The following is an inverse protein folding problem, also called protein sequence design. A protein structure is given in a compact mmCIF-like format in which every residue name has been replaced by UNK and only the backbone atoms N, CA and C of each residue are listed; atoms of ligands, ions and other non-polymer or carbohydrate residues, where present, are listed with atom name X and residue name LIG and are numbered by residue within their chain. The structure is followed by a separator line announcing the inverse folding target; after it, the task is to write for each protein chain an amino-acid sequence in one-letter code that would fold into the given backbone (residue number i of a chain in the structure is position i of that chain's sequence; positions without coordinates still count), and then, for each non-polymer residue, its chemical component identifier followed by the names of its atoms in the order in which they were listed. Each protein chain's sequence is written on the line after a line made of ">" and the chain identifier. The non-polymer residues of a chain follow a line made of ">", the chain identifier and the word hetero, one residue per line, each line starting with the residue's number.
data_IF_227243341527
#
_entry.id   IF_227243341527
#
_cell.length_a   1.000
_cell.length_b   1.000
_cell.length_c   1.000
_cell.angle_alpha   90.00
_cell.angle_beta   90.00
_cell.angle_gamma   90.00
#
_symmetry.space_group_name_H-M   'P 1'
#
loop_
_entity.id
_entity.type
_entity.pdbx_description
1 polymer ?
#
# COMPACT_ATOMS: atom_id res chain seq x y z
N UNK A 1 -0.04 9.80 1.97
CA UNK A 1 0.01 11.43 1.07
C UNK A 1 -1.77 11.93 1.13
N UNK A 2 -2.91 11.30 0.67
CA UNK A 2 -4.32 12.01 1.02
C UNK A 2 -4.57 12.47 1.88
N UNK A 3 -3.97 11.42 3.39
CA UNK A 3 -4.91 11.66 4.66
C UNK A 3 -4.09 13.35 5.13
N UNK A 4 -2.35 13.09 4.85
CA UNK A 4 -1.78 14.57 5.18
C UNK A 4 -2.99 15.93 4.62
N UNK A 5 -3.04 15.50 3.25
CA UNK A 5 -3.15 16.58 2.43
C UNK A 5 -5.15 17.15 3.10
N UNK A 6 -5.54 16.12 4.00
CA UNK A 6 -7.16 16.23 4.60
C UNK A 6 -6.27 16.80 5.48
N UNK A 7 -5.23 16.50 6.83
CA UNK A 7 -4.72 17.17 7.96
C UNK A 7 -4.41 18.81 7.64
N UNK A 8 -4.11 18.56 6.86
CA UNK A 8 -3.22 20.40 6.22
C UNK A 8 -4.13 20.96 5.85
N UNK A 9 -5.45 20.67 5.24
CA UNK A 9 -6.44 21.26 4.99
C UNK A 9 -6.11 21.54 3.23
N UNK A 10 -5.78 20.99 2.42
CA UNK A 10 -5.53 21.04 1.13
C UNK A 10 -7.32 20.47 0.69
N UNK A 11 -7.73 19.58 0.92
CA UNK A 11 -8.69 19.01 0.93
C UNK A 11 -9.88 19.08 0.98
N UNK A 12 -10.27 20.33 1.36
CA UNK A 12 -11.67 21.25 2.10
C UNK A 12 -12.82 21.43 1.02
N UNK A 13 -12.04 21.57 -0.33
CA UNK A 13 -13.31 21.73 -1.71
C UNK A 13 -13.15 20.55 -2.63
N UNK A 14 -12.65 18.99 -1.85
CA UNK A 14 -12.78 17.54 -2.58
C UNK A 14 -13.81 17.18 -3.35
N UNK A 15 -13.66 16.66 -4.73
CA UNK A 15 -15.35 16.42 -5.10
C UNK A 15 -15.77 15.71 -4.84
N UNK A 16 -17.11 15.59 -4.20
CA UNK A 16 -18.29 14.81 -3.71
C UNK A 16 -18.75 14.29 -5.03
N UNK A 17 -18.95 12.57 -4.62
CA UNK A 17 -19.73 12.24 -5.63
C UNK A 17 -20.90 11.81 -5.02
N UNK A 18 -22.21 11.99 -5.58
CA UNK A 18 -23.83 11.83 -5.27
C UNK A 18 -24.06 10.29 -5.16
N UNK A 19 -23.46 9.61 -5.60
CA UNK A 19 -24.25 8.23 -5.55
C UNK A 19 -22.38 7.27 -5.79
N UNK A 20 -22.10 7.08 -4.17
CA UNK A 20 -20.38 6.54 -4.53
C UNK A 20 -20.45 4.98 -4.69
N UNK A 21 -21.67 4.12 -4.37
CA UNK A 21 -21.40 3.21 -4.86
C UNK A 21 -22.08 2.73 -6.51
N UNK A 22 -23.11 3.45 -6.65
CA UNK A 22 -23.20 3.46 -7.95
C UNK A 22 -22.05 3.92 -9.15
N UNK A 23 -21.19 4.98 -8.82
CA UNK A 23 -20.39 5.49 -9.51
C UNK A 23 -19.05 4.41 -9.52
N UNK A 24 -18.76 3.59 -8.15
CA UNK A 24 -17.59 2.89 -8.55
C UNK A 24 -17.94 1.31 -9.70
N UNK A 25 -19.24 1.05 -9.93
CA UNK A 25 -19.76 0.37 -10.20
C UNK A 25 -19.49 0.83 -11.84
N UNK A 26 -20.27 2.19 -11.91
CA UNK A 26 -20.13 2.92 -13.43
C UNK A 26 -18.36 2.73 -13.87
N UNK A 27 -18.03 3.24 -13.08
CA UNK A 27 -16.05 3.68 -13.36
C UNK A 27 -15.63 1.89 -13.19
N UNK A 28 -15.70 1.22 -12.67
CA UNK A 28 -14.93 -0.21 -12.79
C UNK A 28 -15.25 -0.97 -13.93
N UNK A 29 -16.83 -0.99 -14.62
CA UNK A 29 -17.00 -1.84 -15.92
C UNK A 29 -16.46 -0.72 -16.79
N UNK A 30 -15.56 0.32 -17.21
CA UNK A 30 -15.32 1.03 -17.81
C UNK A 30 -13.93 1.28 -18.06
N UNK A 31 -13.26 0.16 -18.77
CA UNK A 31 -12.11 0.12 -18.65
C UNK A 31 -11.06 1.44 -19.68
N UNK A 32 -11.96 1.83 -20.64
CA UNK A 32 -11.40 3.03 -21.39
C UNK A 32 -11.06 4.26 -20.66
N UNK A 33 -11.80 4.51 -19.37
CA UNK A 33 -11.83 5.47 -18.18
C UNK A 33 -12.45 6.98 -18.35
N UNK A 34 -13.35 6.81 -19.56
CA UNK A 34 -14.32 7.32 -20.49
C UNK A 34 -15.82 7.90 -19.45
N UNK A 35 -16.07 6.94 -18.40
CA UNK A 35 -17.39 6.93 -18.35
C UNK A 35 -17.49 7.80 -16.91
N UNK A 36 -18.22 8.67 -17.34
CA UNK A 36 -18.26 10.22 -16.11
C UNK A 36 -19.35 9.46 -15.13
N UNK A 37 -19.38 10.00 -13.77
CA UNK A 37 -20.22 10.09 -12.59
C UNK A 37 -20.24 11.26 -12.00
N UNK A 38 -21.69 11.84 -11.52
CA UNK A 38 -22.43 12.79 -10.54
C UNK A 38 -21.49 13.26 -9.71
N UNK A 39 -20.90 14.71 -9.79
CA UNK A 39 -20.21 14.90 -8.19
C UNK A 39 -21.73 16.41 -7.80
N UNK A 40 -21.56 16.35 -6.61
CA UNK A 40 -21.86 17.13 -5.92
C UNK A 40 -21.85 18.58 -6.06
N UNK A 41 -20.80 19.49 -6.70
CA UNK A 41 -20.58 20.63 -7.21
C UNK A 41 -19.54 20.11 -8.39
N UNK A 42 -19.96 20.87 -9.31
CA UNK A 42 -19.37 21.07 -11.19
C UNK A 42 -20.08 20.09 -11.87
N UNK A 43 -19.26 19.56 -12.93
CA UNK A 43 -19.45 19.07 -14.27
C UNK A 43 -19.42 17.37 -13.64
N UNK A 44 -20.23 16.68 -14.18
CA UNK A 44 -19.65 15.11 -13.90
C UNK A 44 -18.67 14.79 -14.33
N UNK A 45 -18.11 13.98 -14.13
CA UNK A 45 -16.32 13.72 -13.93
C UNK A 45 -16.06 12.08 -14.01
N UNK A 46 -15.13 11.87 -15.32
CA UNK A 46 -14.19 10.67 -14.84
C UNK A 46 -13.64 10.02 -13.54
N UNK A 47 -13.14 8.93 -13.66
CA UNK A 47 -12.31 8.61 -12.58
C UNK A 47 -11.03 9.44 -13.08
N UNK A 48 -10.22 9.60 -14.23
CA UNK A 48 -9.46 10.87 -14.27
C UNK A 48 -9.40 12.29 -14.01
N UNK A 49 -10.56 12.33 -14.23
CA UNK A 49 -10.90 14.23 -13.77
C UNK A 49 -10.67 13.96 -12.44
N UNK A 50 -11.38 12.80 -11.14
CA UNK A 50 -11.22 12.85 -9.99
C UNK A 50 -9.97 12.73 -9.55
N UNK A 51 -8.96 11.98 -10.19
CA UNK A 51 -7.68 11.89 -9.67
C UNK A 51 -6.82 13.01 -9.84
N UNK A 52 -6.98 13.12 -10.84
CA UNK A 52 -6.12 14.98 -11.85
C UNK A 52 -6.85 15.84 -10.28
N UNK A 53 -7.96 16.15 -9.52
CA UNK A 53 -8.04 16.80 -8.99
C UNK A 53 -7.33 16.11 -7.51
N UNK A 54 -6.80 15.58 -6.95
CA UNK A 54 -6.38 15.04 -5.83
C UNK A 54 -5.12 15.19 -6.31
N UNK A 55 -4.31 14.88 -7.37
CA UNK A 55 -3.44 15.17 -7.59
C UNK A 55 -2.53 16.44 -7.77
N UNK A 56 -3.59 17.53 -8.20
CA UNK A 56 -3.19 18.99 -8.75
C UNK A 56 -3.00 19.32 -6.75
N UNK A 57 -3.28 19.03 -5.80
CA UNK A 57 -3.83 19.49 -4.55
C UNK A 57 -2.37 18.50 -3.81
N UNK A 58 -2.41 17.65 -4.26
CA UNK A 58 -0.96 17.27 -3.73
C UNK A 58 0.61 17.92 -4.33
N UNK A 59 0.44 18.32 -5.52
CA UNK A 59 1.57 19.25 -5.98
C UNK A 59 1.54 20.57 -5.33
N UNK A 60 0.40 20.89 -5.33
CA UNK A 60 0.29 22.47 -4.79
C UNK A 60 1.15 21.81 -3.06
N UNK A 61 0.69 21.31 -2.41
CA UNK A 61 0.99 20.49 -0.93
C UNK A 61 2.50 20.48 -0.86
N UNK A 62 3.15 19.80 -1.66
CA UNK A 62 4.50 19.66 -2.24
C UNK A 62 5.47 20.96 -2.25
N UNK A 63 5.10 21.58 -2.97
CA UNK A 63 5.41 23.29 -2.83
C UNK A 63 5.51 24.10 -2.22
N UNK A 64 4.20 24.04 -1.17
CA UNK A 64 4.12 25.22 -0.42
C UNK A 64 4.92 24.50 0.82
N UNK A 65 5.35 23.20 0.85
CA UNK A 65 6.07 22.30 2.15
C UNK A 65 7.23 22.15 1.44
N UNK A 66 8.75 23.18 1.88
CA UNK A 66 9.80 22.79 1.88
C UNK A 66 10.66 21.94 2.46
N UNK A 67 11.34 20.44 2.06
CA UNK A 67 12.26 19.61 3.11
C UNK A 67 11.44 18.59 3.25
N UNK A 68 10.26 18.56 2.34
CA UNK A 68 9.36 16.84 2.60
C UNK A 68 10.32 16.04 1.99
N UNK A 69 10.08 14.42 3.05
CA UNK A 69 10.68 13.19 2.39
C UNK A 69 10.30 13.21 0.87
N UNK A 70 12.12 12.73 0.49
CA UNK A 70 11.93 12.36 -1.01
C UNK A 70 10.90 11.31 -1.71
N UNK A 71 10.31 10.46 -0.26
CA UNK A 71 9.10 9.97 -1.02
C UNK A 71 7.94 10.39 -1.31
N UNK A 72 7.26 11.48 -0.74
CA UNK A 72 5.82 12.11 -0.91
C UNK A 72 6.34 12.87 -2.33
N UNK A 73 7.71 13.23 -2.63
CA UNK A 73 7.97 13.89 -4.06
C UNK A 73 7.85 12.89 -5.20
N UNK A 74 8.47 12.04 -4.93
CA UNK A 74 8.59 10.40 -6.02
C UNK A 74 7.16 10.28 -6.02
N UNK A 75 6.15 9.82 -5.21
CA UNK A 75 4.61 9.36 -5.44
C UNK A 75 4.16 10.08 -6.10
N UNK A 76 3.83 11.23 -5.89
CA UNK A 76 3.48 12.78 -6.56
C UNK A 76 3.64 12.90 -7.76
N UNK A 77 5.17 12.39 -8.11
CA UNK A 77 5.80 12.19 -9.46
C UNK A 77 5.46 11.39 -10.15
N UNK A 78 5.46 9.96 -9.94
CA UNK A 78 4.79 8.91 -10.46
C UNK A 78 3.09 8.79 -10.81
N UNK A 79 2.49 9.17 -9.42
CA UNK A 79 0.98 9.32 -9.74
C UNK A 79 0.81 10.30 -10.95
N UNK A 80 1.25 11.41 -11.04
CA UNK A 80 1.02 12.33 -12.31
C UNK A 80 1.27 11.53 -13.65
N UNK A 81 2.70 10.81 -13.53
CA UNK A 81 2.69 10.16 -15.29
C UNK A 81 2.00 8.73 -15.41
N UNK A 82 1.51 8.56 -13.71
CA UNK A 82 0.43 7.25 -14.34
C UNK A 82 -0.79 7.62 -14.82
N UNK A 83 -1.11 9.15 -14.71
CA UNK A 83 -2.69 9.92 -15.21
C UNK A 83 -2.50 10.10 -16.58
N UNK A 84 -1.19 10.97 -16.74
CA UNK A 84 -0.66 11.08 -18.19
C UNK A 84 -0.95 9.57 -19.25
N UNK A 85 -0.39 8.70 -18.82
CA UNK A 85 -0.21 7.10 -19.82
C UNK A 85 -1.77 7.19 -19.77
N UNK A 86 -2.20 6.57 -18.85
CA UNK A 86 -3.79 6.62 -18.92
C UNK A 86 -4.77 7.09 -19.79
N UNK A 87 -4.12 8.50 -20.06
CA UNK A 87 -5.12 8.93 -21.07
C UNK A 87 -4.45 9.03 -22.03
N UNK A 88 -3.20 8.95 -22.66
CA UNK A 88 -2.99 9.16 -23.79
C UNK A 88 -2.50 7.44 -24.70
N UNK A 89 -1.49 6.93 -23.66
CA UNK A 89 -1.18 5.29 -24.54
C UNK A 89 -1.10 4.74 -22.97
N UNK A 90 -2.09 3.80 -22.52
CA UNK A 90 -1.93 3.07 -21.71
C UNK A 90 -1.55 1.69 -21.40
N UNK A 91 -0.84 1.21 -22.90
CA UNK A 91 0.09 0.61 -23.10
C UNK A 91 1.53 0.74 -22.64
N UNK A 92 1.93 1.87 -22.38
CA UNK A 92 3.01 2.23 -21.70
C UNK A 92 3.16 1.65 -20.37
N UNK A 93 1.96 1.56 -19.82
CA UNK A 93 1.82 0.82 -18.31
C UNK A 93 1.86 -0.73 -18.22
N UNK A 94 1.96 -1.38 -19.28
CA UNK A 94 2.25 -2.65 -19.45
C UNK A 94 3.50 -2.91 -18.54
N UNK A 95 3.22 -3.63 -16.95
CA UNK A 95 4.18 -3.76 -16.19
C UNK A 95 5.03 -2.92 -14.97
N UNK A 96 3.75 -2.16 -15.54
CA UNK A 96 3.56 -1.02 -14.23
C UNK A 96 2.58 -0.78 -13.44
N UNK A 97 1.18 -1.75 -14.55
CA UNK A 97 -0.12 -1.44 -13.64
C UNK A 97 -1.03 -2.74 -13.79
N UNK A 98 -1.08 -3.17 -13.16
CA UNK A 98 -1.31 -4.77 -12.55
C UNK A 98 -2.76 -4.43 -13.68
N UNK A 99 -4.00 -3.99 -13.77
CA UNK A 99 -4.53 -4.11 -14.59
C UNK A 99 -4.45 -3.97 -15.95
N UNK A 100 -3.59 -2.90 -16.37
CA UNK A 100 -3.34 -2.88 -17.83
C UNK A 100 -2.57 -3.70 -18.54
N UNK A 101 -1.46 -4.65 -17.18
CA UNK A 101 -0.79 -6.08 -17.52
C UNK A 101 -1.80 -6.88 -18.03
N UNK A 102 -2.66 -7.01 -16.98
CA UNK A 102 -3.33 -8.12 -17.18
C UNK A 102 -4.09 -8.13 -18.05
N UNK A 103 -4.98 -7.25 -18.89
CA UNK A 103 -5.96 -6.81 -20.06
C UNK A 103 -5.02 -6.70 -21.23
N UNK A 104 -3.62 -6.66 -21.38
CA UNK A 104 -2.80 -6.91 -23.06
C UNK A 104 -2.70 -8.07 -22.57
N UNK A 105 -2.67 -9.33 -21.54
CA UNK A 105 -2.19 -10.81 -21.47
C UNK A 105 -3.32 -11.13 -21.90
N UNK A 106 -4.64 -10.95 -21.82
CA UNK A 106 -6.06 -11.29 -21.75
C UNK A 106 -6.25 -11.01 -23.46
N UNK A 107 -5.93 -9.89 -23.60
CA UNK A 107 -6.02 -9.35 -25.13
C UNK A 107 -5.82 -9.85 -26.07
N UNK A 108 -4.31 -10.08 -25.67
CA UNK A 108 -3.23 -11.07 -26.63
C UNK A 108 -3.08 -12.41 -26.33
N UNK A 109 -3.94 -12.96 -25.42
CA UNK A 109 -3.87 -14.38 -25.70
C UNK A 109 -4.73 -15.63 -26.88
N UNK A 110 -5.13 -14.52 -27.72
CA UNK A 110 -6.15 -14.96 -28.91
C UNK A 110 -7.74 -14.82 -28.83
N UNK A 111 -8.01 -13.88 -29.65
CA UNK A 111 -9.67 -13.95 -29.89
C UNK A 111 -10.56 -14.92 -29.73
N UNK A 112 -10.20 -15.85 -29.89
CA UNK A 112 -11.08 -17.58 -30.19
C UNK A 112 -10.74 -18.27 -28.32
N UNK A 113 -9.90 -16.99 -27.66
CA UNK A 113 -10.22 -18.75 -26.30
C UNK A 113 -11.24 -18.50 -25.66
N UNK A 114 -11.90 -19.71 -25.34
CA UNK A 114 -12.70 -19.36 -24.31
C UNK A 114 -12.34 -18.77 -23.07
N UNK A 115 -13.96 -18.50 -22.91
CA UNK A 115 -14.27 -17.58 -21.16
C UNK A 115 -12.91 -18.40 -20.14
N UNK A 116 -13.22 -19.45 -19.96
CA UNK A 116 -12.45 -20.60 -18.97
C UNK A 116 -10.53 -20.69 -19.41
N UNK A 117 -10.71 -20.76 -20.12
CA UNK A 117 -8.81 -20.42 -21.18
C UNK A 117 -8.63 -19.11 -20.33
N UNK A 118 -9.19 -17.71 -20.51
CA UNK A 118 -8.97 -15.97 -20.21
C UNK A 118 -9.31 -16.13 -18.82
N UNK A 119 -9.81 -17.03 -18.14
CA UNK A 119 -10.48 -17.05 -16.42
C UNK A 119 -8.86 -17.66 -15.87
N UNK A 120 -8.41 -18.80 -16.58
CA UNK A 120 -7.15 -19.32 -16.09
C UNK A 120 -6.08 -18.17 -16.41
N UNK A 121 -5.57 -17.35 -17.42
CA UNK A 121 -4.85 -16.15 -17.14
C UNK A 121 -5.03 -15.41 -16.37
N UNK A 122 -6.33 -14.76 -16.31
CA UNK A 122 -6.69 -14.14 -15.07
C UNK A 122 -5.96 -14.41 -13.58
N UNK A 123 -6.65 -15.71 -13.26
CA UNK A 123 -6.15 -16.02 -11.91
C UNK A 123 -4.18 -16.60 -11.90
N UNK A 124 -3.86 -17.05 -12.92
CA UNK A 124 -2.15 -17.18 -13.14
C UNK A 124 -1.39 -16.22 -12.85
N UNK A 125 -2.30 -14.87 -13.02
CA UNK A 125 -1.34 -13.60 -13.37
C UNK A 125 -0.67 -13.49 -11.90
N UNK A 126 -1.55 -13.98 -10.52
CA UNK A 126 -1.51 -13.69 -9.54
C UNK A 126 -0.99 -14.57 -8.61
N UNK A 127 -0.35 -15.87 -9.67
CA UNK A 127 0.36 -17.43 -8.89
C UNK A 127 1.37 -16.59 -8.20
N UNK A 128 1.83 -17.02 -7.41
CA UNK A 128 3.36 -16.95 -6.38
C UNK A 128 4.43 -17.77 -7.25
N UNK A 129 5.08 -17.06 -7.68
CA UNK A 129 6.34 -17.93 -7.69
C UNK A 129 6.18 -18.50 -9.28
N UNK A 130 4.96 -18.77 -10.09
CA UNK A 130 5.02 -19.52 -11.05
C UNK A 130 3.98 -18.53 -11.81
N UNK A 131 3.38 -17.59 -11.66
CA UNK A 131 2.75 -16.57 -12.13
C UNK A 131 3.31 -15.87 -13.42
N UNK A 132 2.39 -15.39 -14.26
CA UNK A 132 2.92 -14.20 -15.01
C UNK A 132 3.24 -13.38 -14.84
N UNK A 133 3.01 -12.76 -13.43
CA UNK A 133 3.89 -11.37 -13.30
C UNK A 133 5.45 -11.69 -12.83
N UNK A 134 5.66 -12.99 -12.10
CA UNK A 134 6.93 -13.34 -11.83
C UNK A 134 8.00 -13.69 -13.01
N UNK A 135 7.15 -14.26 -13.97
CA UNK A 135 7.43 -13.82 -15.55
C UNK A 135 8.20 -13.09 -16.03
N UNK A 136 7.09 -12.04 -16.09
CA UNK A 136 6.94 -10.82 -16.45
C UNK A 136 8.45 -10.29 -15.62
N UNK A 137 8.50 -10.49 -14.42
CA UNK A 137 9.40 -9.60 -13.61
C UNK A 137 11.09 -10.02 -14.33
N UNK A 138 10.99 -11.52 -14.60
CA UNK A 138 12.18 -12.13 -14.84
C UNK A 138 12.48 -11.46 -16.54
N UNK A 139 11.69 -11.40 -17.11
CA UNK A 139 12.13 -10.73 -18.23
C UNK A 139 12.39 -9.10 -18.35
N UNK A 140 12.15 -8.38 -17.10
CA UNK A 140 12.90 -7.30 -16.86
C UNK A 140 11.53 -6.32 -17.67
N UNK A 141 10.21 -6.72 -17.19
CA UNK A 141 9.09 -6.22 -18.56
C UNK A 141 8.43 -5.44 -16.88
N UNK A 142 8.08 -5.73 -16.26
CA UNK A 142 7.52 -5.75 -14.70
C UNK A 142 8.98 -5.39 -13.71
N UNK A 143 9.34 -4.23 -13.63
CA UNK A 143 10.42 -3.90 -12.82
C UNK A 143 9.87 -3.89 -11.29
N UNK A 144 10.55 -4.38 -10.34
CA UNK A 144 10.14 -3.95 -8.83
C UNK A 144 10.74 -2.98 -8.50
N UNK A 145 9.96 -2.43 -7.07
CA UNK A 145 10.22 -1.38 -6.60
C UNK A 145 11.80 -1.83 -4.77
N UNK A 146 11.63 -3.06 -4.71
CA UNK A 146 12.57 -3.62 -4.01
C UNK A 146 13.05 -4.94 -4.78
N UNK A 147 14.59 -4.71 -3.97
CA UNK A 147 15.34 -5.99 -4.53
C UNK A 147 14.91 -7.25 -3.54
N UNK A 148 15.18 -8.72 -4.47
CA UNK A 148 15.42 -9.67 -3.73
C UNK A 148 15.57 -9.70 -2.35
N UNK A 149 17.03 -9.23 -2.27
CA UNK A 149 17.85 -9.12 -0.78
C UNK A 149 17.36 -8.63 0.09
N UNK A 150 16.45 -6.92 -0.38
CA UNK A 150 15.88 -6.74 0.68
C UNK A 150 14.03 -7.42 1.08
N UNK A 151 13.76 -7.84 0.46
CA UNK A 151 12.86 -9.30 0.52
C UNK A 151 13.37 -9.92 1.51
N UNK A 152 14.04 -10.46 1.16
CA UNK A 152 14.97 -11.89 1.93
C UNK A 152 15.18 -11.24 3.39
N UNK A 153 15.88 -10.01 3.64
CA UNK A 153 15.87 -9.14 4.57
C UNK A 153 14.87 -8.85 5.49
N UNK A 154 13.50 -8.57 4.99
CA UNK A 154 12.50 -8.19 5.85
C UNK A 154 11.74 -9.64 6.08
N UNK A 155 11.60 -10.59 5.54
CA UNK A 155 11.41 -11.83 6.47
C UNK A 155 12.15 -12.26 7.28
N UNK A 156 13.36 -11.48 7.09
CA UNK A 156 14.03 -12.72 8.45
C UNK A 156 14.57 -11.03 10.06
N UNK A 157 14.42 -9.78 9.24
CA UNK A 157 14.47 -8.66 10.13
C UNK A 157 13.54 -7.49 10.00
N UNK A 158 12.23 -7.61 11.08
CA UNK A 158 11.37 -6.66 10.65
C UNK A 158 11.74 -5.17 11.11
N UNK A 159 11.70 -4.19 9.84
CA UNK A 159 12.39 -2.87 9.86
C UNK A 159 11.30 -2.27 10.78
N UNK A 160 10.45 -2.58 11.09
CA UNK A 160 8.87 -1.99 11.46
C UNK A 160 9.53 -1.34 13.17
N UNK A 161 8.59 -0.37 13.54
CA UNK A 161 8.63 0.35 14.94
C UNK A 161 9.25 -0.62 15.68
N UNK A 162 9.86 -0.13 17.30
CA UNK A 162 10.17 -1.06 18.61
C UNK A 162 9.06 -1.81 18.81
N UNK A 163 7.53 -1.50 18.78
CA UNK A 163 7.36 -2.93 19.31
C UNK A 163 7.24 -3.82 18.46
N UNK A 164 7.11 -3.94 17.27
CA UNK A 164 7.00 -5.48 16.61
C UNK A 164 8.73 -5.54 16.36
N UNK A 165 9.95 -5.21 16.68
CA UNK A 165 10.94 -5.57 16.92
C UNK A 165 11.39 -6.42 18.27
N UNK A 166 10.33 -5.93 19.64
CA UNK A 166 10.12 -6.33 20.73
C UNK A 166 9.07 -8.00 20.39
N UNK A 167 8.13 -7.77 19.95
CA UNK A 167 7.09 -8.47 19.71
C UNK A 167 7.80 -9.90 19.07
N UNK A 168 8.42 -9.63 17.99
CA UNK A 168 9.61 -10.84 17.32
C UNK A 168 10.54 -11.57 18.20
N UNK A 169 11.29 -10.61 18.88
CA UNK A 169 12.52 -10.95 20.04
C UNK A 169 11.65 -12.02 20.57
N UNK A 170 10.39 -11.37 21.85
CA UNK A 170 9.59 -12.18 22.58
C UNK A 170 9.15 -13.66 21.70
N UNK A 171 8.55 -13.85 20.86
CA UNK A 171 8.23 -14.84 19.61
C UNK A 171 9.48 -15.78 19.50
N UNK A 172 10.62 -15.28 19.55
CA UNK A 172 12.02 -16.16 19.14
C UNK A 172 12.64 -16.62 20.61
N UNK A 173 12.78 -15.86 21.46
CA UNK A 173 12.73 -16.25 23.27
C UNK A 173 11.78 -17.19 23.61
N UNK A 174 10.48 -17.21 23.47
CA UNK A 174 9.48 -18.23 23.96
C UNK A 174 9.73 -19.48 22.71
N UNK A 175 10.45 -19.40 21.33
CA UNK A 175 10.28 -20.62 20.88
C UNK A 175 11.29 -21.11 20.91
N UNK A 176 12.60 -20.90 21.26
CA UNK A 176 13.85 -21.18 21.94
C UNK A 176 13.44 -21.76 22.97
N UNK A 177 12.91 -21.18 23.91
CA UNK A 177 12.46 -22.25 25.44
C UNK A 177 11.64 -22.78 25.36
N UNK A 178 10.74 -23.00 24.46
CA UNK A 178 9.83 -24.07 24.28
C UNK A 178 8.54 -23.92 25.32
N UNK A 179 8.33 -22.95 25.23
CA UNK A 179 6.85 -21.98 25.76
C UNK A 179 5.60 -22.26 25.27
N UNK A 180 4.73 -22.70 25.87
CA UNK A 180 3.23 -22.50 25.27
C UNK A 180 2.80 -20.94 25.06
N UNK A 181 2.86 -19.72 24.43
CA UNK A 181 1.98 -18.54 24.26
C UNK A 181 1.05 -18.18 23.14
N UNK A 182 0.14 -17.16 23.54
CA UNK A 182 -0.47 -16.70 22.57
C UNK A 182 0.06 -15.69 22.40
N UNK A 183 0.59 -14.89 21.01
CA UNK A 183 0.67 -13.48 20.89
C UNK A 183 -0.29 -13.03 19.23
N UNK A 184 -0.76 -11.89 20.05
CA UNK A 184 -1.39 -11.02 19.21
C UNK A 184 -0.76 -9.86 18.52
N UNK A 185 -1.13 -8.35 18.30
CA UNK A 185 -0.84 -7.43 17.98
C UNK A 185 -0.21 -6.53 19.20
N UNK A 186 -0.75 -6.68 20.42
CA UNK A 186 -0.87 -5.81 21.78
C UNK A 186 -0.81 -6.86 23.03
N UNK A 187 -0.50 -8.17 22.59
CA UNK A 187 -0.24 -8.96 24.17
C UNK A 187 0.33 -10.24 23.53
N UNK A 188 0.86 -10.57 24.57
CA UNK A 188 1.79 -12.08 24.43
C UNK A 188 1.73 -12.45 26.01
N UNK A 189 0.75 -13.86 25.56
CA UNK A 189 0.15 -14.49 26.75
C UNK A 189 1.31 -15.64 26.66
N UNK A 190 1.53 -15.95 28.42
CA UNK A 190 3.15 -17.20 28.02
C UNK A 190 2.08 -18.36 29.19
N UNK A 191 1.80 -19.52 28.82
CA UNK A 191 1.23 -20.44 29.84
C UNK A 191 -0.20 -20.49 29.40
N UNK A 192 -0.76 -21.45 30.23
CA UNK A 192 -2.26 -21.82 30.53
C UNK A 192 -2.73 -21.95 31.55
N UNK A 193 -3.94 -21.74 32.14
CA UNK A 193 -4.64 -21.88 32.95
C UNK A 193 -4.80 -20.75 34.01
N UNK A 194 -4.21 -20.93 35.29
CA UNK A 194 -4.30 -19.89 36.60
C UNK A 194 -2.98 -19.35 36.54
N UNK A 195 -1.88 -20.27 35.84
CA UNK A 195 -0.15 -19.46 35.82
C UNK A 195 0.45 -18.70 34.36
N UNK A 196 -1.07 -18.56 34.01
CA UNK A 196 -0.85 -17.46 32.55
C UNK A 196 -0.25 -16.38 32.71
N UNK A 197 0.56 -15.38 32.55
CA UNK A 197 1.27 -14.01 32.02
C UNK A 197 0.96 -13.95 31.39
N UNK A 198 0.36 -11.88 31.11
CA UNK A 198 -0.27 -11.27 30.04
C UNK A 198 1.20 -10.65 29.80
N UNK A 199 1.78 -10.13 29.18
CA UNK A 199 2.28 -9.27 28.75
C UNK A 199 1.49 -8.11 27.24
N UNK A 200 1.63 -6.65 28.02
CA UNK A 200 0.82 -5.72 27.11
C UNK A 200 1.96 -5.12 26.73
N UNK A 201 1.92 -5.28 25.30
CA UNK A 201 3.27 -4.54 24.05
C UNK A 201 3.22 -2.88 23.99
N UNK A 202 1.68 -2.80 24.38
CA UNK A 202 1.39 -0.90 24.75
C UNK A 202 2.12 -0.33 25.70
N UNK A 203 1.73 -0.90 26.92
CA UNK A 203 2.08 -0.54 27.86
C UNK A 203 3.63 -0.56 28.20
N UNK A 204 4.46 -0.77 27.54
CA UNK A 204 6.04 -1.46 27.54
C UNK A 204 6.63 -0.15 26.50
N UNK A 205 5.57 0.61 25.94
CA UNK A 205 6.05 2.00 25.47
C UNK A 205 6.19 2.80 26.46
N UNK A 206 5.83 3.25 27.79
CA UNK A 206 5.60 3.98 28.60
C UNK A 206 7.25 3.86 29.66
N UNK A 207 7.18 2.62 29.88
CA UNK A 207 8.29 2.84 31.07
C UNK A 207 9.42 3.08 30.59
N UNK A 208 10.35 3.00 29.23
CA UNK A 208 11.01 3.73 28.47
C UNK A 208 11.55 5.40 28.47
N UNK A 209 10.48 6.20 28.85
CA UNK A 209 10.07 7.27 29.09
C UNK A 209 10.30 7.89 30.53
N UNK A 210 9.92 7.15 31.29
CA UNK A 210 10.01 7.08 33.04
C UNK A 210 11.41 6.73 32.87
N UNK A 211 12.44 6.12 32.67
CA UNK A 211 13.90 5.80 32.90
C UNK A 211 14.99 6.84 32.22
N UNK A 212 14.32 7.27 31.53
CA UNK A 212 15.51 8.70 30.66
C UNK A 212 15.22 10.01 31.48
N UNK A 213 14.90 10.08 32.68
CA UNK A 213 14.39 11.40 33.07
C UNK A 213 15.09 11.64 34.55
N UNK A 214 16.02 10.60 35.37
CA UNK A 214 16.32 10.45 36.05
C UNK A 214 18.61 10.11 36.01
N UNK A 215 18.91 10.52 35.10
CA UNK A 215 20.00 10.28 34.81
C UNK A 215 21.21 11.25 34.35
N UNK A 216 20.63 12.39 34.51
CA UNK A 216 21.16 14.02 34.09
C UNK A 216 21.10 14.65 34.73
N UNK A 217 21.52 14.82 36.51
CA UNK A 217 21.69 16.04 37.30
C UNK A 217 23.04 15.64 38.18
N UNK A 218 23.93 15.08 37.95
CA UNK A 218 25.37 14.91 38.42
C UNK A 218 26.51 15.05 37.97
N UNK A 219 26.66 15.96 37.38
CA UNK A 219 27.99 16.56 36.93
C UNK A 219 27.71 17.97 36.49
N UNK A 220 27.75 19.06 37.62
CA UNK A 220 28.04 20.40 38.06
C UNK A 220 28.72 20.02 39.44
#
# INVERSE_FOLDING_TARGET
>A
LVFKLHEEGYLKDAPRVKKPIKAFHILNLDPSLKAKVSVSKGMDSSALDLQRWYHQQARRWIQDSPGLEMEFIEVVKLWGEVLGLLEEDPGRLIGRLDWVTKRYLLETSGKDQSYMAKKKIDIGYHEIETGYLDKLEREGIAPKLVSDDEIEEAVKKPSSPRKVRLRSRLIRSIAYNGLKAKVSWNSVQIGTGRNRKVIDLNRMKKKAFATNKHEDTRKI
#
